data_IF_570464592585
#
_entry.id   IF_570464592585
#
_cell.length_a   1.000
_cell.length_b   1.000
_cell.length_c   1.000
_cell.angle_alpha   90.00
_cell.angle_beta   90.00
_cell.angle_gamma   90.00
#
_symmetry.space_group_name_H-M   'P 1'
#
loop_
_entity.id
_entity.type
_entity.pdbx_description
1 polymer ?
#
# COMPACT_ATOMS: atom_id res chain seq x y z
N UNK A 1 -46.96 -32.05 -19.43
CA UNK A 1 -47.69 -30.34 -19.71
C UNK A 1 -46.44 -29.58 -19.84
N UNK A 2 -46.43 -29.50 -21.29
CA UNK A 2 -45.72 -28.64 -21.23
C UNK A 2 -45.89 -27.51 -22.48
N UNK A 3 -46.00 -26.34 -22.38
CA UNK A 3 -46.46 -25.12 -23.00
C UNK A 3 -44.99 -23.98 -23.31
N UNK A 4 -44.95 -23.82 -24.70
CA UNK A 4 -43.72 -23.05 -25.40
C UNK A 4 -43.84 -21.66 -25.25
N UNK A 5 -42.74 -20.87 -24.75
CA UNK A 5 -42.94 -19.19 -24.92
C UNK A 5 -43.03 -19.16 -26.62
N UNK A 6 -43.56 -17.69 -26.79
CA UNK A 6 -43.93 -17.24 -27.89
C UNK A 6 -42.78 -16.09 -28.14
N UNK A 7 -42.48 -15.32 -29.57
CA UNK A 7 -41.71 -14.49 -29.41
C UNK A 7 -42.83 -13.83 -30.48
N UNK A 8 -42.74 -12.69 -30.26
CA UNK A 8 -43.72 -11.50 -30.98
C UNK A 8 -43.10 -10.39 -31.83
N UNK A 9 -42.92 -10.47 -33.36
CA UNK A 9 -42.28 -9.65 -34.33
C UNK A 9 -42.95 -7.75 -34.18
N UNK A 10 -41.57 -7.56 -34.67
CA UNK A 10 -41.05 -6.96 -35.32
C UNK A 10 -42.16 -5.14 -36.28
N UNK A 11 -41.80 -4.77 -35.98
CA UNK A 11 -41.84 -3.08 -37.18
C UNK A 11 -40.51 -2.36 -37.12
N UNK A 12 -39.71 -1.88 -38.24
CA UNK A 12 -40.20 -1.93 -39.52
C UNK A 12 -39.60 -0.68 -40.12
N UNK A 13 -38.46 -0.43 -40.70
CA UNK A 13 -38.32 0.75 -40.99
C UNK A 13 -36.80 0.75 -42.12
N UNK A 14 -36.98 0.60 -43.40
CA UNK A 14 -36.14 0.82 -44.28
C UNK A 14 -34.63 1.25 -44.40
N UNK A 15 -34.32 0.09 -45.05
CA UNK A 15 -32.79 -0.01 -45.95
C UNK A 15 -32.28 1.62 -46.60
N UNK A 16 -30.57 1.49 -45.86
CA UNK A 16 -29.37 1.79 -47.19
C UNK A 16 -28.17 0.88 -47.21
N UNK A 17 -28.27 0.35 -48.48
CA UNK A 17 -27.02 -0.70 -48.38
C UNK A 17 -25.62 -0.06 -48.17
N UNK A 18 -25.02 -0.61 -47.40
CA UNK A 18 -23.50 -0.85 -47.44
C UNK A 18 -23.00 -1.99 -47.21
N UNK A 19 -23.15 -2.99 -48.05
CA UNK A 19 -22.44 -4.42 -47.46
C UNK A 19 -21.34 -4.39 -46.93
N UNK A 20 -20.81 -4.81 -45.91
CA UNK A 20 -19.65 -5.33 -45.15
C UNK A 20 -19.82 -7.06 -44.98
N UNK A 21 -19.34 -7.64 -45.75
CA UNK A 21 -19.87 -9.11 -45.61
C UNK A 21 -18.59 -9.76 -44.27
N UNK A 22 -19.42 -9.67 -43.27
CA UNK A 22 -18.97 -10.59 -42.08
C UNK A 22 -19.24 -11.68 -42.23
N UNK A 23 -18.26 -12.46 -42.22
CA UNK A 23 -18.06 -14.32 -42.71
C UNK A 23 -18.06 -14.54 -41.06
N UNK A 24 -19.35 -14.90 -40.85
CA UNK A 24 -19.40 -16.07 -39.31
C UNK A 24 -19.09 -17.08 -39.16
N UNK A 25 -17.79 -17.12 -38.76
CA UNK A 25 -17.08 -18.26 -38.75
C UNK A 25 -17.68 -18.71 -37.88
N UNK A 26 -18.68 -20.16 -37.53
CA UNK A 26 -19.13 -20.70 -36.52
C UNK A 26 -17.91 -22.06 -36.58
N UNK A 27 -17.19 -21.14 -35.37
CA UNK A 27 -16.17 -22.14 -35.24
C UNK A 27 -16.65 -23.39 -33.94
N UNK A 28 -16.71 -24.88 -34.34
CA UNK A 28 -16.83 -25.72 -33.45
C UNK A 28 -16.09 -25.98 -32.08
N UNK A 29 -16.83 -25.44 -31.16
CA UNK A 29 -16.19 -25.74 -30.00
C UNK A 29 -15.88 -27.89 -29.87
N UNK A 30 -15.09 -27.99 -30.29
CA UNK A 30 -14.03 -29.17 -30.21
C UNK A 30 -13.71 -29.43 -28.29
N UNK A 31 -14.57 -30.15 -27.60
CA UNK A 31 -14.49 -30.36 -26.79
C UNK A 31 -13.03 -31.15 -26.54
N UNK A 32 -11.87 -30.77 -26.40
CA UNK A 32 -10.50 -31.57 -26.31
C UNK A 32 -10.90 -32.69 -25.10
N UNK A 33 -10.83 -34.12 -25.54
CA UNK A 33 -10.24 -34.67 -24.33
C UNK A 33 -9.10 -34.52 -24.18
N UNK A 34 -9.11 -34.27 -23.47
CA UNK A 34 -7.39 -34.19 -22.67
C UNK A 34 -6.82 -35.53 -22.46
N UNK A 35 -5.60 -35.53 -22.89
CA UNK A 35 -4.85 -36.86 -22.80
C UNK A 35 -4.63 -37.02 -20.93
N UNK A 36 -5.14 -37.97 -20.85
CA UNK A 36 -4.63 -38.74 -19.37
C UNK A 36 -3.06 -38.97 -18.56
N UNK A 37 -2.34 -38.89 -19.91
CA UNK A 37 -0.95 -39.02 -20.02
C UNK A 37 -0.29 -37.83 -19.75
N UNK A 38 -0.65 -37.02 -20.45
CA UNK A 38 0.09 -35.49 -19.86
C UNK A 38 -0.92 -34.29 -19.77
N UNK A 39 -1.32 -33.84 -18.66
CA UNK A 39 -2.28 -32.96 -17.83
C UNK A 39 -1.62 -31.46 -18.69
N UNK A 40 -2.44 -30.67 -18.95
CA UNK A 40 -2.19 -29.32 -19.43
C UNK A 40 -0.75 -28.85 -18.40
N UNK A 41 0.18 -28.39 -18.60
CA UNK A 41 0.88 -27.72 -17.78
C UNK A 41 -0.07 -26.52 -17.20
N UNK A 42 -0.36 -26.26 -16.00
CA UNK A 42 -1.06 -25.81 -15.33
C UNK A 42 -0.47 -24.44 -15.69
N UNK A 43 -0.82 -22.96 -15.65
CA UNK A 43 -0.55 -21.69 -15.76
C UNK A 43 1.17 -21.74 -15.70
N UNK A 44 1.95 -21.37 -16.63
CA UNK A 44 2.98 -21.50 -16.18
C UNK A 44 3.93 -20.05 -14.71
N UNK A 45 4.05 -20.24 -13.87
CA UNK A 45 4.68 -19.25 -12.42
C UNK A 45 5.49 -18.57 -13.27
N UNK A 46 5.31 -17.20 -13.16
CA UNK A 46 5.59 -15.75 -13.87
C UNK A 46 7.18 -16.29 -13.26
N UNK A 47 8.25 -15.41 -14.18
CA UNK A 47 9.62 -16.01 -14.00
C UNK A 47 10.38 -14.53 -12.98
N UNK A 48 11.11 -15.57 -11.97
CA UNK A 48 11.40 -14.57 -10.34
C UNK A 48 11.79 -13.29 -10.65
N UNK A 49 11.29 -12.06 -9.91
CA UNK A 49 11.96 -10.69 -10.43
C UNK A 49 13.23 -10.59 -10.43
N UNK A 50 13.93 -9.87 -11.18
CA UNK A 50 15.42 -9.41 -11.28
C UNK A 50 15.35 -8.47 -10.00
N UNK A 51 14.64 -7.52 -9.94
CA UNK A 51 14.62 -6.86 -8.54
C UNK A 51 13.42 -6.51 -8.03
N UNK A 52 13.57 -6.37 -6.51
CA UNK A 52 12.16 -6.45 -5.37
C UNK A 52 12.54 -4.95 -5.26
N UNK A 53 11.33 -3.93 -5.04
CA UNK A 53 11.80 -2.85 -4.94
C UNK A 53 12.75 -1.80 -5.30
N UNK A 54 12.88 -2.53 -6.66
CA UNK A 54 14.00 -1.37 -7.41
C UNK A 54 15.57 -1.50 -6.84
N UNK A 55 15.75 -2.96 -5.88
CA UNK A 55 16.87 -3.80 -5.70
C UNK A 55 17.15 -4.71 -5.94
N UNK A 56 17.84 -4.92 -6.46
CA UNK A 56 18.53 -6.92 -6.67
C UNK A 56 18.24 -7.37 -4.85
N UNK A 57 19.46 -6.94 -4.14
CA UNK A 57 19.76 -6.83 -3.02
C UNK A 57 18.15 -7.46 -1.90
N UNK A 58 17.62 -6.47 -2.08
CA UNK A 58 15.90 -6.62 -1.51
C UNK A 58 15.00 -8.25 -1.61
N UNK A 59 15.32 -8.55 -2.71
CA UNK A 59 14.51 -9.99 -3.00
C UNK A 59 14.27 -10.93 -2.46
N UNK A 60 15.65 -11.43 -1.73
CA UNK A 60 16.30 -12.63 -1.27
C UNK A 60 15.84 -12.26 0.66
N UNK A 61 15.58 -11.04 0.75
CA UNK A 61 15.82 -10.67 2.17
C UNK A 61 14.21 -10.68 3.00
N UNK A 62 13.91 -11.27 4.34
CA UNK A 62 12.48 -11.16 4.72
C UNK A 62 11.82 -9.79 5.20
N UNK A 63 10.98 -9.99 4.82
CA UNK A 63 10.20 -8.50 4.63
C UNK A 63 10.80 -7.79 6.35
N UNK A 64 10.56 -8.38 7.70
CA UNK A 64 10.70 -7.91 8.61
C UNK A 64 12.42 -7.16 8.98
N UNK A 65 13.51 -7.72 7.76
CA UNK A 65 14.60 -7.48 7.78
C UNK A 65 14.83 -5.92 7.18
N UNK A 66 14.16 -5.51 6.28
CA UNK A 66 14.38 -4.53 5.11
C UNK A 66 13.78 -3.04 5.95
N UNK A 67 14.47 -1.90 5.68
CA UNK A 67 13.98 -1.18 5.86
C UNK A 67 12.91 -0.35 4.51
N UNK A 68 12.44 0.31 4.59
CA UNK A 68 11.59 1.10 3.83
C UNK A 68 11.00 2.57 4.07
N UNK A 69 11.21 3.46 3.05
CA UNK A 69 10.71 4.94 3.46
C UNK A 69 9.65 5.00 3.66
N UNK A 70 9.36 5.59 4.34
CA UNK A 70 7.79 5.42 4.85
C UNK A 70 6.90 7.77 4.91
N UNK A 71 5.63 7.71 4.50
CA UNK A 71 5.55 8.92 4.83
C UNK A 71 4.09 9.07 6.03
N UNK A 72 4.41 9.72 7.01
CA UNK A 72 3.28 10.47 7.98
C UNK A 72 1.82 10.94 7.14
N UNK A 73 0.79 10.68 7.18
CA UNK A 73 -0.40 11.72 6.36
C UNK A 73 -0.41 11.43 5.15
N UNK A 74 0.21 10.74 4.13
CA UNK A 74 0.53 10.23 2.84
C UNK A 74 -0.51 11.12 2.20
N UNK A 75 -1.69 10.70 2.11
CA UNK A 75 -2.49 11.40 1.55
C UNK A 75 -2.55 13.11 1.15
N UNK A 76 -2.13 13.95 2.34
CA UNK A 76 -2.19 14.91 3.01
C UNK A 76 -1.03 15.82 2.18
N UNK A 77 -1.61 16.56 1.10
CA UNK A 77 -0.50 16.61 0.43
C UNK A 77 -0.78 18.20 -0.17
N UNK A 78 -0.01 19.40 -0.59
CA UNK A 78 0.50 20.66 -0.94
C UNK A 78 -0.34 20.59 -2.70
N UNK A 79 -0.03 19.35 -3.42
CA UNK A 79 0.24 18.91 -4.74
C UNK A 79 -1.66 19.43 -5.10
N UNK A 80 -2.55 18.40 -4.23
CA UNK A 80 -3.54 18.35 -3.91
C UNK A 80 -4.22 19.74 -3.30
N UNK A 81 -3.91 20.51 -3.02
CA UNK A 81 -4.33 21.86 -2.60
C UNK A 81 -4.58 21.90 -0.75
N UNK A 82 -4.23 20.72 -0.12
CA UNK A 82 -4.66 20.78 1.23
C UNK A 82 -4.32 22.07 2.07
N UNK A 83 -4.83 22.03 3.05
CA UNK A 83 -4.44 23.50 3.60
C UNK A 83 -3.28 23.48 4.75
N UNK A 84 -2.91 22.27 5.33
CA UNK A 84 -1.34 22.07 6.33
C UNK A 84 -1.39 20.57 6.08
N UNK A 85 -0.51 20.57 4.93
CA UNK A 85 -0.08 19.20 3.52
C UNK A 85 1.26 18.88 4.66
N UNK A 86 0.98 17.07 4.92
CA UNK A 86 2.15 16.66 5.98
C UNK A 86 3.46 16.23 4.40
N UNK A 87 2.57 16.61 3.28
CA UNK A 87 3.98 16.04 1.99
C UNK A 87 3.79 17.30 1.13
N UNK A 88 4.87 17.33 -0.13
CA UNK A 88 4.85 18.09 -1.25
C UNK A 88 4.02 17.67 -2.11
N UNK A 89 3.99 16.37 -2.12
CA UNK A 89 3.69 15.88 -3.24
C UNK A 89 1.97 14.49 -3.04
N UNK A 90 1.60 14.32 -3.72
CA UNK A 90 0.33 13.17 -3.53
C UNK A 90 1.33 11.75 -4.07
N UNK A 91 -0.12 10.72 -3.20
CA UNK A 91 0.75 9.42 -3.13
C UNK A 91 1.09 8.43 -4.28
N UNK A 92 0.41 8.75 -5.57
CA UNK A 92 1.16 7.98 -6.79
C UNK A 92 2.60 8.93 -6.82
N UNK A 93 2.80 10.02 -6.73
CA UNK A 93 4.27 10.78 -6.80
C UNK A 93 5.08 10.13 -5.67
N UNK A 94 4.57 9.94 -4.62
CA UNK A 94 5.22 9.20 -3.35
C UNK A 94 5.69 8.04 -3.85
N UNK A 95 4.88 7.40 -4.69
CA UNK A 95 5.28 6.10 -4.71
C UNK A 95 6.43 5.71 -6.38
N UNK A 96 6.08 7.00 -7.30
CA UNK A 96 6.84 6.66 -8.08
C UNK A 96 8.63 7.22 -7.51
N UNK A 97 8.38 7.69 -6.56
CA UNK A 97 9.60 8.44 -5.65
C UNK A 97 10.62 7.23 -5.04
N UNK A 98 10.30 6.53 -4.39
CA UNK A 98 10.24 5.02 -3.82
C UNK A 98 9.76 4.87 -2.52
N UNK A 99 8.89 5.90 -2.42
CA UNK A 99 8.26 5.51 -0.56
C UNK A 99 7.42 4.28 -0.96
N UNK A 100 7.66 3.56 -0.07
CA UNK A 100 7.14 2.04 -0.05
C UNK A 100 6.01 1.67 1.43
N UNK A 101 6.12 2.77 2.39
CA UNK A 101 4.90 2.45 3.30
C UNK A 101 4.32 3.57 3.47
N UNK A 102 2.44 3.95 3.51
CA UNK A 102 1.88 5.12 3.77
C UNK A 102 1.15 4.63 4.93
N UNK A 103 1.54 5.76 5.83
CA UNK A 103 0.31 6.09 6.79
C UNK A 103 -1.01 6.76 6.55
N UNK A 104 -2.06 6.25 6.70
CA UNK A 104 -3.19 6.83 5.78
C UNK A 104 -4.72 7.05 7.26
N UNK A 105 -4.88 7.82 7.09
CA UNK A 105 -6.31 7.78 7.86
C UNK A 105 -7.38 7.72 7.10
N UNK A 106 -8.20 7.40 7.54
CA UNK A 106 -9.97 6.72 6.92
C UNK A 106 -10.93 7.55 7.53
N UNK A 107 -11.72 8.44 6.67
CA UNK A 107 -12.84 8.80 7.84
C UNK A 107 -14.42 8.86 6.67
N UNK A 108 -15.14 8.54 7.50
CA UNK A 108 -16.50 8.72 7.44
C UNK A 108 -17.11 10.09 7.05
N UNK A 109 -17.32 10.74 5.43
CA UNK A 109 -17.70 12.17 5.60
C UNK A 109 -18.74 12.38 4.44
N UNK A 110 -19.72 13.05 4.56
CA UNK A 110 -20.74 13.34 3.40
C UNK A 110 -21.23 11.97 3.15
N UNK A 111 -21.73 11.03 3.86
CA UNK A 111 -22.08 9.67 2.88
C UNK A 111 -20.94 8.82 2.72
N UNK A 112 -19.52 9.33 1.98
CA UNK A 112 -18.44 8.98 1.54
C UNK A 112 -17.64 8.57 2.12
N UNK A 113 -16.52 7.67 1.86
CA UNK A 113 -15.58 7.69 2.42
C UNK A 113 -13.85 8.18 1.86
N UNK A 114 -13.53 9.05 2.73
CA UNK A 114 -12.44 9.93 2.55
C UNK A 114 -10.92 9.21 3.38
N UNK A 115 -9.82 9.94 2.48
CA UNK A 115 -8.54 9.86 3.03
C UNK A 115 -8.58 11.57 3.76
N UNK A 116 -9.05 12.12 4.48
CA UNK A 116 -8.83 13.48 5.78
C UNK A 116 -8.00 12.85 6.93
N UNK A 117 -7.19 13.75 7.48
CA UNK A 117 -6.88 14.24 8.41
C UNK A 117 -7.72 14.79 9.56
N UNK A 118 -8.65 14.31 10.54
CA UNK A 118 -9.66 14.52 11.70
C UNK A 118 -10.61 15.83 10.64
N UNK A 119 -10.48 16.85 9.77
CA UNK A 119 -11.10 17.94 9.49
C UNK A 119 -11.21 17.64 7.48
N UNK A 120 -12.30 16.82 7.27
CA UNK A 120 -12.27 17.06 5.47
C UNK A 120 -12.57 17.95 4.76
N UNK A 121 -12.86 19.37 5.49
CA UNK A 121 -12.89 20.52 4.70
C UNK A 121 -11.49 21.11 4.33
N UNK A 122 -10.69 21.02 5.31
CA UNK A 122 -9.16 21.40 5.40
C UNK A 122 -8.37 20.80 3.92
N UNK A 123 -8.89 19.72 3.25
CA UNK A 123 -8.02 18.84 2.43
C UNK A 123 -8.96 17.17 2.70
N UNK A 124 -9.47 16.82 1.25
CA UNK A 124 -10.05 15.46 1.50
C UNK A 124 -9.48 14.50 -0.48
N UNK A 125 -9.65 13.64 -0.07
CA UNK A 125 -9.68 12.64 -1.29
C UNK A 125 -10.45 11.52 -1.30
N UNK A 126 -10.93 11.13 -1.91
CA UNK A 126 -12.06 9.78 -1.83
C UNK A 126 -11.12 8.19 -1.85
N UNK A 127 -11.26 7.58 -1.13
CA UNK A 127 -10.95 6.71 -0.59
C UNK A 127 -10.50 5.56 -1.44
N UNK A 128 -11.47 5.28 -2.30
CA UNK A 128 -11.37 4.68 -3.28
C UNK A 128 -10.52 4.95 -4.63
N UNK A 129 -10.70 6.37 -4.64
CA UNK A 129 -9.83 7.11 -6.01
C UNK A 129 -8.25 7.09 -5.48
N UNK A 130 -8.36 7.01 -4.45
CA UNK A 130 -6.66 6.89 -4.17
C UNK A 130 -5.97 5.34 -3.73
N UNK A 131 -7.10 4.34 -3.62
CA UNK A 131 -6.64 2.97 -3.69
C UNK A 131 -6.75 2.52 -5.41
N UNK A 132 -7.24 2.86 -6.05
CA UNK A 132 -7.39 2.64 -7.76
C UNK A 132 -6.36 2.98 -8.10
N UNK A 133 -5.24 4.55 -7.94
CA UNK A 133 -4.44 5.06 -7.80
C UNK A 133 -3.23 4.12 -7.69
N UNK A 134 -3.11 3.80 -6.50
CA UNK A 134 -2.12 3.04 -5.86
C UNK A 134 -2.23 1.48 -6.71
N UNK A 135 -3.31 0.90 -7.17
CA UNK A 135 -3.55 -0.20 -7.77
C UNK A 135 -2.92 -0.01 -9.67
N UNK A 136 -2.99 1.29 -9.91
CA UNK A 136 -2.60 1.56 -11.30
C UNK A 136 -1.43 1.42 -10.97
N UNK A 137 -0.84 2.16 -10.13
CA UNK A 137 0.78 2.03 -9.94
C UNK A 137 1.18 0.44 -9.42
N UNK A 138 0.99 -0.32 -8.87
CA UNK A 138 0.78 -1.57 -8.43
C UNK A 138 1.17 -2.51 -9.82
N UNK A 139 0.21 -2.36 -10.87
CA UNK A 139 0.12 -2.90 -12.02
C UNK A 139 1.09 -2.67 -13.25
N UNK A 140 1.75 -1.32 -12.91
CA UNK A 140 2.65 -0.95 -13.72
C UNK A 140 4.07 -1.22 -13.09
N UNK A 141 4.04 -1.53 -12.08
CA UNK A 141 5.04 -2.23 -11.61
C UNK A 141 5.08 -3.31 -10.17
N UNK A 142 4.95 -4.42 -11.16
CA UNK A 142 4.94 -6.05 -10.84
C UNK A 142 5.32 -6.52 -9.38
N UNK A 143 6.82 -5.66 -9.24
CA UNK A 143 7.92 -5.96 -8.03
C UNK A 143 8.14 -4.84 -7.11
N UNK A 144 6.43 -4.57 -6.86
CA UNK A 144 7.12 -3.40 -5.92
C UNK A 144 5.73 -4.07 -5.09
N UNK A 145 6.52 -4.40 -3.71
CA UNK A 145 5.46 -4.32 -2.45
C UNK A 145 5.35 -3.13 -1.51
N UNK A 146 4.36 -2.67 -1.10
CA UNK A 146 3.88 -1.60 -0.60
C UNK A 146 3.26 -1.51 0.62
N UNK A 147 3.54 -1.22 2.08
CA UNK A 147 2.81 -1.12 3.69
C UNK A 147 1.91 -0.22 3.33
N UNK A 148 0.40 -0.30 3.90
CA UNK A 148 -0.13 0.61 3.88
C UNK A 148 -0.54 0.27 6.09
N UNK A 149 -0.46 1.77 6.76
CA UNK A 149 -0.60 1.80 8.16
C UNK A 149 -1.58 3.04 8.01
N UNK A 150 -3.44 2.10 8.86
CA UNK A 150 -4.22 2.72 8.30
C UNK A 150 -4.92 3.11 9.64
N UNK A 151 -4.66 4.35 9.99
CA UNK A 151 -6.02 5.21 11.07
C UNK A 151 -7.08 5.10 10.85
N UNK A 152 -7.66 3.98 11.47
CA UNK A 152 -8.75 3.06 11.17
C UNK A 152 -10.14 4.42 11.73
N UNK A 153 -10.95 4.70 11.20
CA UNK A 153 -11.73 5.99 11.36
C UNK A 153 -13.23 5.46 10.59
N UNK A 154 -12.98 4.43 9.63
CA UNK A 154 -13.93 3.68 9.13
C UNK A 154 -14.22 2.44 9.49
N UNK A 155 -14.94 1.46 9.10
CA UNK A 155 -15.29 -0.23 9.56
C UNK A 155 -14.48 -1.09 9.04
N UNK A 156 -14.15 -2.32 9.47
CA UNK A 156 -13.58 -3.07 8.83
C UNK A 156 -14.10 -3.40 7.14
N UNK A 157 -15.92 -3.99 7.40
CA UNK A 157 -16.44 -3.95 6.20
C UNK A 157 -16.17 -3.10 5.32
N UNK A 158 -16.39 -1.42 5.64
CA UNK A 158 -15.93 -0.30 4.82
C UNK A 158 -14.90 -0.59 4.22
N UNK A 159 -13.85 -0.80 4.93
CA UNK A 159 -12.43 -1.25 4.63
C UNK A 159 -11.96 -2.20 3.86
N UNK A 160 -12.74 -3.36 3.83
CA UNK A 160 -12.71 -4.83 2.94
C UNK A 160 -13.90 -4.18 1.45
N UNK A 161 -15.03 -3.99 1.77
CA UNK A 161 -16.11 -3.09 0.67
C UNK A 161 -14.62 -1.66 -0.03
N UNK A 162 -14.08 -0.97 0.33
CA UNK A 162 -13.31 -0.37 -1.00
C UNK A 162 -12.17 -0.70 -1.27
N UNK A 163 -11.53 -2.01 -0.51
CA UNK A 163 -10.21 -2.99 -1.01
C UNK A 163 -10.95 -3.90 -2.30
N UNK A 164 -12.30 -4.01 -2.42
CA UNK A 164 -12.72 -5.15 -3.72
C UNK A 164 -12.94 -4.01 -4.32
N UNK A 165 -13.19 -2.97 -4.07
CA UNK A 165 -13.89 -1.80 -5.62
C UNK A 165 -12.54 -1.49 -6.28
N UNK A 166 -11.35 -1.29 -5.30
CA UNK A 166 -11.00 -0.62 -6.11
C UNK A 166 -9.31 -1.87 -6.56
N UNK A 167 -9.90 -3.02 -6.62
CA UNK A 167 -9.35 -4.03 -7.33
C UNK A 167 -8.32 -4.42 -6.17
N UNK A 168 -7.31 -4.21 -5.50
CA UNK A 168 -6.51 -4.18 -4.23
C UNK A 168 -6.42 -5.64 -3.34
N UNK A 169 -7.45 -6.41 -3.20
CA UNK A 169 -7.77 -7.13 -1.99
C UNK A 169 -7.00 -8.75 -2.55
N UNK A 170 -7.07 -8.92 -3.92
CA UNK A 170 -6.22 -9.91 -4.01
C UNK A 170 -4.45 -9.46 -4.14
N UNK A 171 -4.21 -8.51 -3.90
CA UNK A 171 -2.88 -8.19 -4.04
C UNK A 171 -2.72 -8.33 -2.24
N UNK A 172 -2.94 -8.39 -1.00
CA UNK A 172 -2.93 -8.43 0.10
C UNK A 172 -2.47 -10.00 1.01
N UNK A 173 -1.07 -9.63 1.20
CA UNK A 173 -0.90 -10.83 2.62
C UNK A 173 -1.58 -10.84 3.96
N UNK A 174 -2.08 -11.65 3.98
CA UNK A 174 -1.98 -12.46 5.79
C UNK A 174 -0.70 -13.16 6.10
N UNK A 175 -0.33 -12.74 7.08
CA UNK A 175 0.70 -12.54 7.74
C UNK A 175 0.06 -13.49 8.92
N UNK A 176 0.77 -14.72 9.35
CA UNK A 176 0.42 -16.03 10.38
C UNK A 176 0.89 -15.54 11.59
N UNK A 177 0.39 -14.81 12.33
CA UNK A 177 1.57 -14.43 13.88
C UNK A 177 2.44 -15.98 14.24
N UNK A 178 3.94 -15.49 14.58
CA UNK A 178 4.58 -16.43 14.67
C UNK A 178 5.47 -17.27 13.86
N UNK A 179 4.85 -16.85 12.62
CA UNK A 179 5.74 -17.67 11.30
C UNK A 179 6.77 -16.30 10.84
N UNK A 180 7.40 -17.13 10.59
CA UNK A 180 8.60 -16.59 9.64
C UNK A 180 7.92 -15.57 8.47
N UNK A 181 8.61 -14.31 8.37
CA UNK A 181 7.83 -13.39 7.45
C UNK A 181 9.10 -13.91 6.20
N UNK A 182 7.41 -14.21 5.24
CA UNK A 182 8.54 -14.08 3.42
C UNK A 182 9.21 -13.54 3.20
N UNK A 183 10.40 -13.83 1.75
CA UNK A 183 11.42 -12.63 1.17
C UNK A 183 10.33 -11.92 0.86
N UNK A 184 10.81 -10.65 -0.09
CA UNK A 184 10.15 -9.95 -1.20
C UNK A 184 9.30 -11.00 -2.22
N UNK A 185 10.72 -11.59 -2.65
CA UNK A 185 10.58 -12.50 -3.93
C UNK A 185 9.52 -13.68 -3.77
N UNK A 186 9.60 -13.88 -2.59
CA UNK A 186 7.91 -15.37 -2.31
C UNK A 186 6.89 -14.11 -2.05
N UNK A 187 6.90 -13.08 -1.89
CA UNK A 187 5.42 -11.88 -1.50
C UNK A 187 5.08 -12.01 -3.07
N UNK A 188 5.74 -11.35 -3.95
CA UNK A 188 5.70 -11.14 -5.30
C UNK A 188 5.27 -12.16 -6.57
N UNK A 189 6.22 -13.36 -6.07
CA UNK A 189 5.89 -14.59 -6.60
C UNK A 189 4.75 -15.14 -6.52
N UNK A 190 3.80 -15.03 -5.22
CA UNK A 190 2.63 -15.58 -4.73
C UNK A 190 1.49 -14.14 -5.47
N UNK A 191 1.91 -13.30 -6.07
CA UNK A 191 1.13 -11.98 -6.18
C UNK A 191 0.51 -11.48 -4.58
N UNK A 192 1.35 -11.35 -4.21
CA UNK A 192 1.14 -10.18 -3.33
C UNK A 192 2.27 -9.24 -3.10
N UNK A 193 1.27 -7.61 -2.97
CA UNK A 193 2.07 -6.60 -3.10
C UNK A 193 1.86 -5.62 -2.18
N UNK A 194 0.66 -5.91 -1.16
CA UNK A 194 0.27 -5.80 0.26
C UNK A 194 0.41 -5.70 1.31
N UNK A 195 0.84 -5.20 1.66
CA UNK A 195 1.13 -5.45 3.63
C UNK A 195 -0.05 -4.40 4.14
N UNK A 196 -1.18 -4.82 4.91
CA UNK A 196 -2.24 -3.39 5.37
C UNK A 196 -2.47 -3.81 6.97
N UNK A 197 -2.11 -2.71 7.53
CA UNK A 197 -2.34 -2.80 9.09
C UNK A 197 -3.30 -1.92 9.81
N UNK A 198 -4.27 -2.25 10.25
CA UNK A 198 -5.31 -1.02 11.32
C UNK A 198 -4.48 -0.72 12.67
N UNK A 199 -4.55 0.72 12.67
CA UNK A 199 -3.96 0.95 14.07
C UNK A 199 -4.89 0.95 15.36
N UNK A 200 -6.32 0.89 15.08
CA UNK A 200 -7.05 0.48 16.16
C UNK A 200 -7.47 -0.62 16.72
N UNK A 201 -8.72 -0.87 15.06
CA UNK A 201 -9.35 -2.47 15.38
C UNK A 201 -8.65 -3.40 14.97
N UNK A 202 -8.92 -4.53 15.57
CA UNK A 202 -8.64 -6.32 14.68
C UNK A 202 -9.40 -6.79 13.52
N UNK A 203 -9.67 -6.17 12.38
CA UNK A 203 -10.45 -6.71 11.24
C UNK A 203 -10.32 -8.05 10.99
N UNK A 204 -11.12 -8.70 10.72
CA UNK A 204 -11.14 -9.03 9.77
C UNK A 204 -11.51 -8.32 8.00
N UNK A 205 -10.63 -8.83 7.19
CA UNK A 205 -10.59 -10.09 6.62
C UNK A 205 -9.31 -10.14 7.08
N UNK A 206 -8.44 -11.44 6.87
CA UNK A 206 -7.49 -11.97 7.99
C UNK A 206 -6.01 -11.03 7.49
N UNK A 207 -6.17 -10.59 6.46
CA UNK A 207 -5.15 -10.01 5.60
C UNK A 207 -4.96 -8.18 6.16
N UNK A 208 -6.28 -7.72 6.85
CA UNK A 208 -6.28 -6.49 7.73
C UNK A 208 -5.71 -7.03 8.96
N UNK A 209 -4.39 -6.43 9.68
CA UNK A 209 -3.69 -6.89 10.29
C UNK A 209 -4.13 -5.87 11.72
N UNK A 210 -4.01 -6.00 12.96
CA UNK A 210 -3.76 -5.06 13.52
C UNK A 210 -2.44 -4.97 13.91
N UNK A 211 -1.97 -3.45 13.08
CA UNK A 211 -0.74 -3.39 13.27
C UNK A 211 -0.16 -3.62 14.67
N UNK A 212 -0.62 -3.12 15.71
CA UNK A 212 0.23 -3.09 16.67
C UNK A 212 0.37 -5.01 17.23
N UNK A 213 -0.13 -6.14 16.60
CA UNK A 213 -0.11 -7.41 17.40
C UNK A 213 1.50 -7.89 16.42
N UNK A 214 1.87 -7.24 14.84
CA UNK A 214 3.15 -7.27 14.47
C UNK A 214 3.86 -6.31 14.46
N UNK A 215 3.95 -5.27 14.66
CA UNK A 215 4.56 -3.65 15.33
C UNK A 215 4.40 -2.80 16.42
N UNK A 216 5.93 -2.58 16.87
CA UNK A 216 5.57 -1.57 17.48
C UNK A 216 6.17 0.32 16.76
N UNK A 217 6.05 0.53 17.78
CA UNK A 217 6.54 2.11 17.33
C UNK A 217 7.17 3.07 18.30
N UNK A 218 7.92 4.27 17.73
CA UNK A 218 8.41 5.31 18.39
C UNK A 218 7.10 6.21 18.93
N UNK A 219 7.52 7.42 20.14
CA UNK A 219 6.31 8.54 19.70
C UNK A 219 6.22 9.43 18.86
N UNK A 220 5.01 9.72 18.73
CA UNK A 220 5.19 10.78 17.59
C UNK A 220 4.75 12.05 17.59
N UNK A 221 4.73 12.41 18.77
CA UNK A 221 4.42 14.26 19.56
C UNK A 221 5.80 14.44 20.04
N UNK A 222 5.89 15.65 19.09
CA UNK A 222 7.55 16.37 19.79
C UNK A 222 7.25 17.80 19.07
N UNK A 223 8.22 18.22 19.67
CA UNK A 223 8.15 19.68 19.80
C UNK A 223 9.59 20.06 18.74
N UNK A 224 10.38 19.50 18.76
CA UNK A 224 11.39 19.88 18.10
C UNK A 224 12.53 18.74 18.17
N UNK A 225 13.47 18.66 17.69
CA UNK A 225 14.49 17.70 17.37
C UNK A 225 15.16 16.89 18.72
N UNK A 226 15.34 18.22 19.44
CA UNK A 226 15.68 17.74 20.84
C UNK A 226 14.79 16.90 22.04
N UNK A 227 13.23 17.00 21.46
CA UNK A 227 12.65 15.81 22.19
C UNK A 227 12.59 14.41 21.73
N UNK A 228 13.17 14.21 20.84
CA UNK A 228 12.95 13.08 19.68
C UNK A 228 14.08 11.94 20.56
N UNK A 229 13.44 11.00 20.84
CA UNK A 229 13.53 9.89 21.48
C UNK A 229 13.19 8.27 21.02
N UNK A 230 13.42 7.46 21.69
CA UNK A 230 13.69 5.94 20.95
C UNK A 230 12.36 5.07 21.90
N UNK A 231 11.54 5.79 23.41
CA UNK A 231 11.69 5.01 23.73
C UNK A 231 9.68 4.31 23.13
N UNK A 232 9.34 3.01 23.40
CA UNK A 232 8.22 2.10 22.96
C UNK A 232 6.96 2.88 23.36
N UNK A 233 6.37 2.71 22.40
CA UNK A 233 4.85 4.10 22.33
C UNK A 233 3.33 2.73 22.25
N UNK A 234 3.11 2.61 21.03
CA UNK A 234 2.46 1.66 20.37
C UNK A 234 2.98 0.18 20.18
N UNK A 235 2.05 -0.88 20.06
CA UNK A 235 2.52 -2.47 20.21
C UNK A 235 3.95 -3.06 20.94
N UNK A 236 4.16 -3.99 21.19
CA UNK A 236 5.48 -4.39 21.63
C UNK A 236 6.66 -4.71 21.02
N UNK A 237 8.15 -4.18 21.79
CA UNK A 237 9.56 -4.39 21.75
C UNK A 237 9.66 -5.92 21.03
N UNK A 238 8.67 -6.75 21.52
CA UNK A 238 9.05 -8.11 20.50
C UNK A 238 8.42 -8.60 19.39
N UNK A 239 7.61 -7.78 19.07
CA UNK A 239 7.16 -7.86 17.71
C UNK A 239 8.44 -7.47 16.54
N UNK A 240 7.55 -8.04 15.32
CA UNK A 240 8.94 -8.18 14.05
C UNK A 240 9.31 -7.24 13.34
N UNK A 241 8.04 -6.77 13.43
CA UNK A 241 8.73 -4.91 12.99
C UNK A 241 8.16 -3.67 13.53
N UNK A 242 9.07 -2.77 13.04
CA UNK A 242 9.23 -1.32 13.98
C UNK A 242 9.22 0.16 12.92
N UNK A 243 8.13 0.41 13.47
CA UNK A 243 7.80 2.12 12.94
C UNK A 243 8.55 2.95 13.37
N UNK A 244 9.39 3.74 13.34
CA UNK A 244 10.11 5.11 13.31
C UNK A 244 9.47 6.14 13.23
N UNK A 245 8.50 6.82 13.98
CA UNK A 245 7.79 8.04 13.94
C UNK A 245 9.32 9.12 13.91
N UNK A 246 9.15 9.88 12.91
CA UNK A 246 10.40 11.32 12.83
C UNK A 246 9.50 12.28 12.27
N UNK A 247 9.17 13.43 13.14
CA UNK A 247 8.58 14.48 12.35
C UNK A 247 8.29 15.79 13.37
N UNK A 248 8.46 17.15 13.13
CA UNK A 248 8.20 17.62 14.40
C UNK A 248 6.78 18.27 14.12
N UNK A 249 5.88 18.01 15.49
CA UNK A 249 4.71 18.40 15.48
C UNK A 249 4.41 19.62 16.32
N UNK A 250 2.71 19.94 16.42
CA UNK A 250 1.77 19.49 15.97
C UNK A 250 1.30 19.94 14.45
N UNK A 251 1.99 20.95 13.80
CA UNK A 251 1.86 21.80 12.43
C UNK A 251 2.78 21.43 11.99
N UNK A 252 2.60 20.54 11.00
CA UNK A 252 3.48 20.34 9.52
C UNK A 252 3.95 21.33 8.59
N UNK A 253 4.97 22.10 8.63
CA UNK A 253 5.82 22.99 7.49
C UNK A 253 7.08 22.32 7.03
N UNK A 254 7.47 23.02 5.97
CA UNK A 254 8.74 22.68 4.90
C UNK A 254 9.87 22.36 5.41
N UNK A 255 10.01 23.56 6.32
CA UNK A 255 11.23 24.17 7.42
C UNK A 255 10.88 22.97 8.41
N UNK A 256 9.95 22.93 9.14
CA UNK A 256 10.38 21.24 10.00
C UNK A 256 10.32 20.18 9.61
N UNK A 257 9.74 19.71 8.54
CA UNK A 257 9.82 18.61 7.82
C UNK A 257 11.43 18.62 7.36
N UNK A 258 12.44 19.79 6.25
CA UNK A 258 13.85 20.15 6.13
C UNK A 258 14.64 19.94 7.91
N UNK A 259 14.25 20.08 8.39
CA UNK A 259 15.14 20.43 9.66
C UNK A 259 15.23 18.62 10.36
N UNK A 260 13.59 18.12 10.70
CA UNK A 260 13.76 16.67 11.22
C UNK A 260 14.43 16.13 9.69
N UNK A 261 14.33 15.85 8.56
CA UNK A 261 14.46 14.75 8.03
C UNK A 261 16.55 15.20 7.09
N UNK A 262 17.01 16.40 8.05
CA UNK A 262 18.13 16.43 7.92
C UNK A 262 19.09 15.54 7.80
N UNK A 263 20.32 15.17 7.43
CA UNK A 263 20.54 13.64 7.28
C UNK A 263 21.43 13.48 8.70
N UNK A 264 22.53 14.53 9.48
CA UNK A 264 22.45 14.37 10.91
C UNK A 264 21.85 14.21 12.10
N UNK A 265 20.49 14.72 11.51
CA UNK A 265 19.35 14.40 12.91
C UNK A 265 18.56 13.01 12.44
N UNK A 266 18.19 12.39 11.59
CA UNK A 266 17.31 11.64 10.94
C UNK A 266 18.47 10.04 11.01
N UNK A 267 19.58 10.14 10.74
CA UNK A 267 20.61 9.01 10.58
C UNK A 267 20.82 8.65 11.85
N UNK A 268 21.35 9.93 12.82
CA UNK A 268 21.76 9.95 14.25
C UNK A 268 20.47 9.20 15.36
N UNK A 269 19.38 9.49 14.74
CA UNK A 269 18.53 8.87 15.79
C UNK A 269 17.92 7.57 15.40
N UNK A 270 17.90 7.39 13.68
CA UNK A 270 17.79 6.16 13.00
C UNK A 270 18.57 5.09 13.60
N UNK A 271 19.77 5.10 14.06
CA UNK A 271 20.59 4.48 14.53
C UNK A 271 20.67 4.44 15.71
N UNK A 272 20.16 5.50 16.68
CA UNK A 272 19.60 5.47 17.99
C UNK A 272 18.92 4.68 18.51
N UNK A 273 18.06 4.48 17.61
CA UNK A 273 16.20 3.85 17.61
C UNK A 273 16.82 1.86 17.45
N UNK A 274 17.63 1.85 16.20
CA UNK A 274 17.98 0.87 16.09
C UNK A 274 18.70 0.16 16.98
N UNK A 275 19.93 0.54 18.24
CA UNK A 275 20.84 0.23 19.09
C UNK A 275 19.57 -0.05 19.83
N UNK A 276 18.23 1.23 20.52
CA UNK A 276 17.70 0.75 21.71
C UNK A 276 16.78 -0.41 21.63
N UNK A 277 16.08 -0.40 20.34
CA UNK A 277 15.10 -1.49 19.96
C UNK A 277 15.55 -3.10 19.89
N UNK A 278 16.80 -2.91 19.20
CA UNK A 278 17.45 -4.17 19.05
C UNK A 278 17.14 -4.74 17.89
N UNK A 279 16.41 -3.74 16.92
CA UNK A 279 15.83 -4.44 15.49
C UNK A 279 16.02 -2.82 14.50
N UNK A 280 16.55 -3.49 13.12
CA UNK A 280 16.12 -2.11 11.91
C UNK A 280 14.59 -1.20 12.71
N UNK A 281 14.82 0.15 12.22
CA UNK A 281 13.71 0.70 12.23
C UNK A 281 13.02 0.18 9.94
N UNK A 282 12.17 -0.92 10.70
CA UNK A 282 11.53 -1.19 8.95
C UNK A 282 10.66 0.17 8.38
N UNK A 283 10.25 0.96 9.24
CA UNK A 283 9.25 1.94 8.41
C UNK A 283 9.92 3.50 8.67
N UNK A 284 10.97 4.30 8.18
CA UNK A 284 11.08 5.00 8.57
C UNK A 284 9.90 6.46 8.05
N UNK A 285 9.31 6.58 9.05
CA UNK A 285 8.26 7.27 8.25
C UNK A 285 8.24 9.01 8.98
N UNK A 286 8.32 10.14 7.98
CA UNK A 286 8.59 11.36 8.11
C UNK A 286 7.48 12.12 7.37
N UNK A 287 7.76 13.51 7.72
CA UNK A 287 6.53 14.31 6.89
C UNK A 287 8.22 14.95 6.00
N UNK A 288 7.27 15.23 4.87
CA UNK A 288 7.49 16.29 3.65
C UNK A 288 8.96 15.31 3.05
N UNK A 289 9.01 13.80 2.85
CA UNK A 289 10.04 13.39 2.58
C UNK A 289 10.74 13.67 1.15
N UNK A 290 10.15 14.68 0.75
CA UNK A 290 10.88 15.35 -0.69
C UNK A 290 12.93 16.05 -0.26
N UNK A 291 11.93 16.59 0.99
CA UNK A 291 13.10 17.64 1.76
C UNK A 291 14.08 16.68 3.33
N UNK A 292 15.21 16.47 2.12
CA UNK A 292 16.10 16.08 3.90
C UNK A 292 16.84 14.71 2.75
N UNK A 293 17.12 13.80 3.82
CA UNK A 293 17.99 12.26 3.40
C UNK A 293 17.02 11.31 3.60
N UNK A 294 15.70 11.29 3.77
CA UNK A 294 14.70 10.14 3.91
C UNK A 294 15.63 8.94 3.03
N UNK A 295 15.77 9.13 1.85
CA UNK A 295 16.13 8.05 0.78
C UNK A 295 17.66 7.01 1.19
N UNK A 296 18.01 8.40 1.47
CA UNK A 296 19.63 7.91 2.14
C UNK A 296 20.15 7.13 3.05
N UNK A 297 19.32 7.21 4.13
CA UNK A 297 19.25 6.56 5.08
C UNK A 297 18.67 5.72 5.14
N UNK A 298 17.73 5.57 4.82
CA UNK A 298 17.01 4.15 4.53
C UNK A 298 17.69 2.71 3.48
N UNK A 299 18.84 3.53 2.74
CA UNK A 299 19.76 2.71 2.44
C UNK A 299 21.05 2.39 2.84
N UNK A 300 21.40 3.08 3.95
CA UNK A 300 22.09 3.03 4.78
C UNK A 300 22.19 1.84 5.69
N UNK A 301 20.31 2.02 6.89
CA UNK A 301 19.56 1.29 7.05
C UNK A 301 19.91 -0.33 6.06
N UNK A 302 19.26 -0.62 5.17
CA UNK A 302 19.85 -1.53 4.29
C UNK A 302 21.23 -2.37 3.55
N UNK A 303 22.11 -1.26 3.87
CA UNK A 303 23.23 -1.87 4.07
C UNK A 303 23.96 -1.56 2.39
N UNK A 304 23.14 -0.39 1.42
CA UNK A 304 23.74 -0.56 0.15
C UNK A 304 25.00 0.92 0.06
#
# INVERSE_FOLDING_TARGET
MTIPCTLGGVHGTRFSLHALLWTASFGLLACGSGDPANPDPGPEKPPPPSQCNGRAELCDRPFDTIAFPATHNAMSSFELGWAAPNQNFGMKRQLEDGIRAMLIDTHRWNDDLYLCHSICELGHTLLVDALVEMRVFLDAHPHEVVTLIIQDGITPEETEGVFKKSGLAGRTYAHEAGTPWPTLRELLLDGKQLVVGAEGERPPPAWYHHFWDIAWDTPYSFESVDDFNCAPNRGTQGNDLFLLNHWIGPIPTPERGATANAYEVLSARAQQCQTEGGQIPNFVAVDFYDLGALFQVVDELNRF
#
